data_IF_761222395731
#
_entry.id   IF_761222395731
#
_cell.length_a   1.000
_cell.length_b   1.000
_cell.length_c   1.000
_cell.angle_alpha   90.00
_cell.angle_beta   90.00
_cell.angle_gamma   90.00
#
_symmetry.space_group_name_H-M   'P 1'
#
loop_
_entity.id
_entity.type
_entity.pdbx_description
1 polymer ?
#
# COMPACT_ATOMS: atom_id res chain seq x y z
N UNK A 1 -25.03 -1.72 6.95
CA UNK A 1 -24.87 -0.56 8.06
C UNK A 1 -23.62 -0.24 9.02
N UNK A 2 -22.78 -1.13 9.24
CA UNK A 2 -21.73 -1.42 10.03
C UNK A 2 -20.28 -0.94 9.27
N UNK A 3 -20.21 -0.68 8.30
CA UNK A 3 -18.83 -0.05 7.33
C UNK A 3 -19.43 1.48 7.38
N UNK A 4 -20.95 1.79 6.72
CA UNK A 4 -21.20 3.06 6.78
C UNK A 4 -21.08 3.65 7.76
N UNK A 5 -21.27 3.04 8.93
CA UNK A 5 -21.54 3.77 10.57
C UNK A 5 -19.87 4.37 10.91
N UNK A 6 -19.06 3.32 10.63
CA UNK A 6 -17.59 3.53 10.77
C UNK A 6 -17.03 4.48 10.13
N UNK A 7 -17.06 4.43 8.33
CA UNK A 7 -16.63 5.61 7.61
C UNK A 7 -16.74 6.65 7.84
N UNK A 8 -18.34 6.95 8.42
CA UNK A 8 -18.66 8.31 8.59
C UNK A 8 -17.74 8.58 10.12
N UNK A 9 -17.58 8.05 11.14
CA UNK A 9 -17.26 8.67 12.22
C UNK A 9 -15.41 9.03 11.79
N UNK A 10 -15.02 7.85 10.83
CA UNK A 10 -13.68 8.42 10.01
C UNK A 10 -13.96 10.05 9.39
N UNK A 11 -14.83 10.59 9.02
CA UNK A 11 -14.90 11.55 7.87
C UNK A 11 -15.29 12.67 9.12
N UNK A 12 -16.22 12.32 10.40
CA UNK A 12 -16.46 13.37 11.06
C UNK A 12 -15.21 13.60 11.94
N UNK A 13 -13.70 12.71 12.26
CA UNK A 13 -12.74 12.79 12.83
C UNK A 13 -12.05 13.84 11.69
N UNK A 14 -12.10 13.79 10.29
CA UNK A 14 -11.42 14.70 9.66
C UNK A 14 -12.04 15.97 9.57
N UNK A 15 -13.27 16.23 9.69
CA UNK A 15 -14.08 17.56 9.30
C UNK A 15 -13.79 18.12 11.17
N UNK A 16 -13.67 17.59 12.25
CA UNK A 16 -13.53 17.96 13.42
C UNK A 16 -11.61 18.39 13.11
N UNK A 17 -10.62 17.34 12.70
CA UNK A 17 -9.42 18.31 12.64
C UNK A 17 -9.14 19.50 11.07
N UNK A 18 -10.38 19.82 10.48
CA UNK A 18 -10.04 20.69 10.04
C UNK A 18 -10.19 20.47 8.54
N UNK A 19 -10.48 19.90 7.96
CA UNK A 19 -10.87 19.00 6.75
C UNK A 19 -9.59 18.09 6.35
N UNK A 20 -10.08 17.76 5.05
CA UNK A 20 -8.77 16.51 4.75
C UNK A 20 -7.43 17.09 4.16
N UNK A 21 -7.23 18.39 3.92
CA UNK A 21 -6.35 18.86 3.78
C UNK A 21 -5.44 19.49 5.14
N UNK A 22 -5.97 19.53 6.02
CA UNK A 22 -5.29 20.02 7.58
C UNK A 22 -4.55 18.59 8.03
N UNK A 23 -5.53 17.33 7.75
CA UNK A 23 -5.55 16.12 8.28
C UNK A 23 -4.13 16.00 7.89
N UNK A 24 -3.86 16.00 6.40
CA UNK A 24 -2.73 15.43 5.38
C UNK A 24 -1.51 15.96 6.49
N UNK A 25 -1.57 17.42 6.49
CA UNK A 25 -0.34 18.38 7.10
C UNK A 25 0.11 17.92 8.50
N UNK A 26 -1.46 17.46 9.23
CA UNK A 26 -0.74 16.69 10.50
C UNK A 26 -0.20 15.20 10.40
N UNK A 27 -0.15 14.34 9.15
CA UNK A 27 0.40 13.64 8.93
C UNK A 27 -1.38 12.61 9.37
N UNK A 28 -1.93 12.50 9.99
CA UNK A 28 -3.40 12.13 10.42
C UNK A 28 -3.84 10.76 9.72
N UNK A 29 -3.70 11.10 8.33
CA UNK A 29 -4.14 10.02 7.51
C UNK A 29 -2.96 8.64 7.49
N UNK A 30 -2.27 9.07 6.76
CA UNK A 30 -0.68 8.19 7.10
C UNK A 30 -0.40 7.39 8.47
N UNK A 31 -0.16 8.29 9.67
CA UNK A 31 -0.19 7.61 10.75
C UNK A 31 -1.74 6.50 11.04
N UNK A 32 -2.69 6.44 10.32
CA UNK A 32 -3.77 5.34 10.35
C UNK A 32 -3.61 4.28 9.65
N UNK A 33 -3.00 5.03 8.46
CA UNK A 33 -3.01 3.63 7.72
C UNK A 33 -1.90 2.45 7.87
N UNK A 34 -0.43 3.42 8.35
CA UNK A 34 0.48 2.71 8.96
C UNK A 34 0.83 1.98 10.09
N UNK A 35 -0.35 2.47 10.99
CA UNK A 35 -0.88 1.56 11.98
C UNK A 35 -1.56 0.54 11.95
N UNK A 36 -2.45 0.25 10.81
CA UNK A 36 -3.35 -0.60 10.29
C UNK A 36 -2.73 -1.63 10.02
N UNK A 37 -1.43 -1.57 8.99
CA UNK A 37 -0.32 -2.22 8.32
C UNK A 37 0.47 -2.45 9.46
N UNK A 38 0.50 -2.16 10.23
CA UNK A 38 1.72 -2.55 10.91
C UNK A 38 0.99 -3.85 12.00
N UNK A 39 0.15 -3.46 12.75
CA UNK A 39 -1.08 -4.37 12.84
C UNK A 39 -1.36 -5.50 12.62
N UNK A 40 -1.89 -5.40 11.18
CA UNK A 40 -1.97 -6.96 10.40
C UNK A 40 -0.45 -7.35 9.82
N UNK A 41 0.33 -6.96 9.90
CA UNK A 41 1.69 -7.24 9.26
C UNK A 41 2.23 -8.45 10.89
N UNK A 42 1.64 -7.68 11.98
CA UNK A 42 2.05 -8.56 12.97
C UNK A 42 1.07 -9.55 13.65
N UNK A 43 0.08 -9.57 12.69
CA UNK A 43 -0.65 -10.44 12.81
C UNK A 43 -0.82 -11.80 11.65
N UNK A 44 0.09 -11.31 11.05
CA UNK A 44 0.40 -12.76 9.98
C UNK A 44 1.84 -13.16 10.55
N UNK A 45 3.04 -12.44 10.96
CA UNK A 45 4.22 -12.66 11.83
C UNK A 45 3.85 -14.00 13.03
N UNK A 46 2.66 -13.41 13.62
CA UNK A 46 2.41 -14.35 14.73
C UNK A 46 1.54 -15.45 14.37
N UNK A 47 1.61 -15.68 12.75
CA UNK A 47 0.64 -16.63 12.59
C UNK A 47 -0.91 -16.38 12.50
N UNK A 48 -1.74 -15.72 13.35
CA UNK A 48 -2.90 -15.36 13.48
C UNK A 48 -3.61 -15.51 12.43
N UNK A 49 -3.41 -14.60 11.58
CA UNK A 49 -3.30 -14.26 10.17
C UNK A 49 -2.64 -15.05 9.00
N UNK A 50 -3.45 -15.83 8.77
CA UNK A 50 -2.76 -17.54 7.91
C UNK A 50 -3.31 -17.04 6.43
N UNK A 51 -1.88 -16.88 5.48
CA UNK A 51 -1.29 -16.35 4.12
C UNK A 51 -1.52 -17.88 3.50
N UNK A 52 -2.26 -18.83 2.93
CA UNK A 52 -1.27 -19.95 2.30
C UNK A 52 -0.37 -19.75 1.00
N UNK A 53 0.49 -20.33 1.35
CA UNK A 53 2.02 -21.07 0.72
C UNK A 53 2.89 -19.83 1.79
N UNK A 54 2.38 -18.97 2.47
CA UNK A 54 3.57 -17.46 2.53
C UNK A 54 4.26 -17.95 4.23
N UNK A 55 3.10 -18.04 5.13
CA UNK A 55 2.95 -18.06 6.96
C UNK A 55 3.02 -19.50 6.80
N UNK A 56 1.73 -20.25 6.21
CA UNK A 56 1.26 -21.44 6.22
C UNK A 56 1.27 -22.59 4.96
N UNK A 57 1.31 -23.94 5.09
CA UNK A 57 1.37 -24.79 4.01
C UNK A 57 1.84 -24.07 3.24
N UNK A 58 3.59 -24.03 4.01
CA UNK A 58 4.33 -23.48 2.47
C UNK A 58 5.13 -25.01 1.41
N UNK A 59 5.06 -24.63 0.43
CA UNK A 59 5.68 -25.63 -0.47
C UNK A 59 7.46 -26.01 -0.45
N UNK A 60 7.60 -27.39 -0.33
CA UNK A 60 8.99 -27.33 -0.70
C UNK A 60 9.75 -26.61 -1.09
N UNK A 61 9.38 -26.28 -2.54
CA UNK A 61 10.30 -25.79 -3.70
C UNK A 61 9.13 -25.28 -4.43
N UNK A 62 9.18 -23.44 -4.65
CA UNK A 62 8.99 -23.03 -5.47
C UNK A 62 9.72 -22.50 -6.80
N UNK A 63 8.34 -22.78 -8.24
CA UNK A 63 8.73 -23.06 -9.40
C UNK A 63 9.39 -21.63 -9.90
N UNK A 64 10.35 -21.51 -10.52
CA UNK A 64 10.74 -19.87 -10.88
C UNK A 64 9.71 -19.41 -11.74
N UNK A 65 9.39 -17.64 -11.65
CA UNK A 65 8.54 -17.42 -12.52
C UNK A 65 9.11 -16.40 -13.01
N UNK A 66 9.70 -16.10 -14.62
CA UNK A 66 9.42 -15.40 -15.31
C UNK A 66 9.09 -13.77 -14.92
N UNK A 67 10.08 -12.67 -14.47
CA UNK A 67 9.80 -11.70 -14.52
C UNK A 67 10.25 -10.43 -15.13
N UNK A 68 9.29 -9.76 -15.92
CA UNK A 68 9.88 -8.60 -17.03
C UNK A 68 10.68 -7.97 -16.50
N UNK A 69 12.02 -7.87 -17.09
CA UNK A 69 12.43 -7.13 -16.81
C UNK A 69 12.59 -5.76 -17.60
N UNK A 70 12.48 -4.51 -17.22
CA UNK A 70 12.75 -3.23 -17.58
C UNK A 70 13.71 -2.79 -17.77
N UNK A 71 14.50 -2.72 -19.42
CA UNK A 71 15.57 -1.47 -19.29
C UNK A 71 15.17 -0.22 -19.44
N UNK A 72 15.52 0.37 -18.01
CA UNK A 72 15.32 1.54 -18.16
C UNK A 72 16.46 2.80 -18.38
N UNK A 73 17.92 1.65 -19.08
CA UNK A 73 18.21 2.77 -20.12
C UNK A 73 17.53 3.24 -21.56
N UNK A 74 17.16 2.31 -21.80
CA UNK A 74 16.57 2.71 -23.08
C UNK A 74 15.59 3.46 -23.25
N UNK A 75 14.60 3.33 -22.11
CA UNK A 75 13.04 3.90 -22.28
C UNK A 75 13.96 5.51 -21.30
N UNK A 76 14.75 5.56 -20.48
CA UNK A 76 15.19 6.96 -20.67
C UNK A 76 15.71 7.77 -21.85
N UNK A 77 16.43 6.99 -22.86
CA UNK A 77 17.18 7.72 -24.07
C UNK A 77 15.74 7.73 -24.91
N UNK A 78 14.82 7.06 -25.08
CA UNK A 78 13.97 6.80 -26.13
C UNK A 78 13.13 8.36 -25.21
N UNK A 79 12.74 8.62 -24.11
CA UNK A 79 11.55 9.85 -23.66
C UNK A 79 12.23 10.93 -24.06
N UNK A 80 14.19 10.93 -23.66
CA UNK A 80 14.85 12.23 -24.01
C UNK A 80 14.72 12.37 -25.07
N UNK A 81 15.12 11.77 -26.45
CA UNK A 81 14.85 11.69 -28.15
C UNK A 81 13.59 12.31 -28.34
N UNK A 82 12.43 12.08 -27.84
CA UNK A 82 11.46 12.37 -27.76
C UNK A 82 10.90 13.55 -27.24
N UNK A 83 11.74 14.75 -26.49
CA UNK A 83 11.68 15.41 -25.94
C UNK A 83 12.14 16.20 -26.67
N UNK A 84 13.32 16.01 -27.25
CA UNK A 84 14.04 16.57 -27.98
C UNK A 84 13.40 16.85 -29.31
N UNK A 85 12.07 16.41 -29.75
CA UNK A 85 11.56 16.72 -31.42
C UNK A 85 10.08 17.64 -30.53
N UNK A 86 9.85 18.29 -29.49
CA UNK A 86 8.46 19.32 -29.53
C UNK A 86 9.75 20.25 -29.13
#
# INVERSE_FOLDING_TARGET
DQIVKQARAIIQQIDEAGGMAKAIEAGLPKRMIEEASAREQSLIDQGKRVIVGVNKYKLDHEDETDVLEIDNVMVRNEQIASLERI
#
